data_IF_154468654828
#
_entry.id   IF_154468654828
#
_cell.length_a   1.000
_cell.length_b   1.000
_cell.length_c   1.000
_cell.angle_alpha   90.00
_cell.angle_beta   90.00
_cell.angle_gamma   90.00
#
_symmetry.space_group_name_H-M   'P 1'
#
loop_
_entity.id
_entity.type
_entity.pdbx_description
1 polymer ?
#
# COMPACT_ATOMS: atom_id res chain seq x y z
N UNK A 1 16.82 -80.86 17.99
CA UNK A 1 15.43 -80.75 17.10
C UNK A 1 14.50 -79.70 18.21
N UNK A 2 14.29 -78.42 18.28
CA UNK A 2 14.34 -77.48 17.12
C UNK A 2 14.29 -76.59 18.06
N UNK A 3 14.66 -75.24 17.90
CA UNK A 3 14.17 -74.18 16.68
C UNK A 3 12.58 -73.75 17.55
N UNK A 4 12.14 -72.78 17.69
CA UNK A 4 12.88 -70.79 17.43
C UNK A 4 12.20 -70.16 18.66
N UNK A 5 12.79 -68.41 19.08
CA UNK A 5 12.41 -68.23 17.87
C UNK A 5 11.11 -67.09 18.25
N UNK A 6 11.11 -65.42 18.18
CA UNK A 6 10.27 -64.99 17.76
C UNK A 6 8.86 -64.41 18.30
N UNK A 7 9.51 -63.33 19.00
CA UNK A 7 8.43 -62.41 19.30
C UNK A 7 9.24 -60.53 19.05
N UNK A 8 8.70 -60.28 17.64
CA UNK A 8 9.19 -59.09 16.79
C UNK A 8 8.57 -57.98 17.48
N UNK A 9 9.59 -57.07 17.57
CA UNK A 9 8.92 -55.42 17.60
C UNK A 9 7.68 -54.79 16.82
N UNK A 10 6.64 -54.35 17.47
CA UNK A 10 5.69 -53.80 17.29
C UNK A 10 6.12 -52.12 17.07
N UNK A 11 6.67 -52.11 15.75
CA UNK A 11 6.76 -50.58 14.91
C UNK A 11 5.62 -50.28 14.89
N UNK A 12 5.24 -48.86 15.62
CA UNK A 12 4.27 -48.45 15.68
C UNK A 12 4.54 -47.37 14.09
N UNK A 13 3.72 -48.14 13.31
CA UNK A 13 3.13 -47.36 11.79
C UNK A 13 2.47 -45.36 12.33
N UNK A 14 3.21 -44.60 12.13
CA UNK A 14 2.16 -43.09 12.43
C UNK A 14 2.02 -43.19 11.25
N UNK A 15 0.44 -43.03 10.75
CA UNK A 15 -0.33 -43.13 9.74
C UNK A 15 0.35 -41.91 8.51
N UNK A 16 -0.02 -42.20 7.43
CA UNK A 16 0.94 -41.06 6.29
C UNK A 16 -0.21 -39.95 6.72
N UNK A 17 0.53 -38.86 6.70
CA UNK A 17 0.17 -36.80 6.48
C UNK A 17 -0.75 -36.73 5.32
N UNK A 18 -1.94 -36.99 5.82
CA UNK A 18 -3.02 -36.35 4.64
C UNK A 18 -2.86 -35.24 3.86
N UNK A 19 -2.29 -35.28 2.52
CA UNK A 19 -1.98 -34.33 1.60
C UNK A 19 -3.72 -33.49 2.23
N UNK A 20 -3.83 -32.36 2.37
CA UNK A 20 -4.91 -31.44 2.40
C UNK A 20 -4.92 -31.09 0.83
N UNK A 21 -5.61 -31.54 -0.12
CA UNK A 21 -5.01 -30.99 -1.22
C UNK A 21 -5.73 -29.92 -1.33
N UNK A 22 -5.20 -28.48 -1.25
CA UNK A 22 -5.88 -27.09 -1.17
C UNK A 22 -4.87 -26.48 -1.57
N UNK A 23 -4.93 -25.48 -2.10
CA UNK A 23 -4.41 -23.77 -2.19
C UNK A 23 -4.66 -23.07 -1.47
N UNK A 24 -3.31 -22.87 -0.86
CA UNK A 24 -3.78 -21.50 0.01
C UNK A 24 -3.48 -19.97 -0.87
N UNK A 25 -4.82 -19.53 -1.00
CA UNK A 25 -4.44 -17.78 -1.98
C UNK A 25 -5.05 -17.12 -0.71
N UNK A 26 -4.31 -15.92 -0.92
CA UNK A 26 -4.65 -14.85 -0.49
C UNK A 26 -4.28 -13.34 -1.36
N UNK A 27 -5.29 -12.12 -1.53
CA UNK A 27 -4.83 -10.75 -1.73
C UNK A 27 -4.65 -9.76 -0.34
N UNK A 28 -3.70 -9.44 0.21
CA UNK A 28 -3.39 -8.24 1.33
C UNK A 28 -3.49 -7.30 0.55
N UNK A 29 -4.71 -6.06 0.95
CA UNK A 29 -4.30 -4.96 0.34
C UNK A 29 -3.57 -4.08 0.98
N UNK A 30 -2.48 -3.48 0.52
CA UNK A 30 -1.39 -2.64 0.98
C UNK A 30 -1.58 -1.07 1.15
N UNK A 31 -2.00 -0.99 2.30
CA UNK A 31 -2.75 1.05 1.63
C UNK A 31 -2.74 1.94 2.97
N UNK A 32 -2.09 3.18 2.62
CA UNK A 32 -2.24 4.34 3.76
C UNK A 32 -0.89 3.96 4.51
N UNK A 33 0.72 3.10 3.78
CA UNK A 33 1.96 3.42 4.40
C UNK A 33 2.83 4.08 4.06
N UNK A 34 3.61 4.26 4.86
CA UNK A 34 4.91 5.40 5.07
C UNK A 34 6.34 4.39 5.04
N UNK A 35 6.70 4.00 3.78
CA UNK A 35 8.14 3.21 3.70
C UNK A 35 9.40 3.98 3.45
N UNK A 36 10.73 3.55 3.75
CA UNK A 36 11.47 4.03 3.01
C UNK A 36 12.10 2.48 1.92
N UNK A 37 12.85 3.05 0.85
CA UNK A 37 13.91 1.96 0.22
C UNK A 37 14.43 0.84 0.99
N UNK A 38 15.19 1.24 2.84
CA UNK A 38 15.84 0.40 3.18
C UNK A 38 14.83 -0.70 4.11
N UNK A 39 13.23 0.15 4.34
CA UNK A 39 12.16 -0.98 4.69
C UNK A 39 11.84 -1.77 3.50
N UNK A 40 11.63 -1.48 2.28
CA UNK A 40 11.17 -2.58 0.81
C UNK A 40 12.29 -3.06 1.21
N UNK A 41 13.20 -2.55 1.08
CA UNK A 41 14.91 -3.89 0.76
C UNK A 41 15.12 -4.92 1.84
N UNK A 42 14.81 -4.65 3.80
CA UNK A 42 14.47 -5.76 4.58
C UNK A 42 13.30 -6.54 4.18
N UNK A 43 12.10 -6.43 3.58
CA UNK A 43 10.77 -6.83 3.11
C UNK A 43 11.46 -7.78 2.32
N UNK A 44 12.39 -7.62 1.21
CA UNK A 44 12.61 -8.48 -0.08
C UNK A 44 13.39 -9.35 0.57
N UNK A 45 14.95 -8.93 1.11
CA UNK A 45 15.70 -9.55 1.75
C UNK A 45 14.88 -11.07 2.67
N UNK A 46 14.00 -10.61 3.29
CA UNK A 46 13.39 -12.01 4.35
C UNK A 46 12.32 -12.83 3.38
N UNK A 47 11.70 -12.19 2.51
CA UNK A 47 11.04 -12.79 1.42
C UNK A 47 11.68 -13.55 0.56
N UNK A 48 13.05 -13.52 -0.02
CA UNK A 48 14.24 -13.95 -0.44
C UNK A 48 14.79 -15.09 0.12
N UNK A 49 15.11 -14.81 1.72
CA UNK A 49 15.33 -15.92 2.40
C UNK A 49 14.27 -16.95 2.42
N UNK A 50 12.72 -16.96 2.49
CA UNK A 50 12.06 -17.81 2.74
C UNK A 50 11.89 -18.32 1.19
N UNK A 51 12.10 -18.17 -0.21
CA UNK A 51 11.96 -18.25 -1.15
C UNK A 51 12.83 -19.68 -1.77
N UNK A 52 14.53 -18.96 -1.72
CA UNK A 52 15.43 -19.75 -0.84
C UNK A 52 15.28 -20.79 -0.14
N UNK A 53 14.36 -21.00 0.85
CA UNK A 53 14.69 -22.24 1.89
C UNK A 53 13.81 -23.24 1.20
N UNK A 54 12.52 -22.47 0.64
CA UNK A 54 11.89 -23.32 -0.14
C UNK A 54 12.60 -23.89 -1.35
N UNK A 55 13.24 -23.06 -2.25
CA UNK A 55 14.20 -23.66 -3.02
C UNK A 55 14.98 -24.92 -2.91
N UNK A 56 15.71 -25.27 -1.48
CA UNK A 56 16.34 -25.96 -0.54
C UNK A 56 15.81 -27.46 -1.05
N UNK A 57 14.52 -27.17 -0.49
CA UNK A 57 13.63 -28.39 -0.31
C UNK A 57 13.39 -28.99 -1.44
N UNK A 58 12.64 -28.16 -2.55
CA UNK A 58 12.78 -28.48 -3.54
C UNK A 58 13.57 -29.25 -4.81
N UNK A 59 14.98 -28.80 -4.39
CA UNK A 59 16.43 -29.25 -4.74
C UNK A 59 16.70 -30.42 -3.93
N UNK A 60 15.91 -30.53 -3.14
CA UNK A 60 16.78 -31.69 -2.35
C UNK A 60 15.84 -32.93 -2.45
N UNK A 61 14.45 -32.75 -3.05
CA UNK A 61 13.88 -34.10 -3.79
C UNK A 61 14.08 -34.29 -5.29
N UNK A 62 14.96 -33.28 -5.81
CA UNK A 62 15.12 -33.78 -7.43
C UNK A 62 16.38 -34.71 -7.83
N UNK A 63 15.66 -35.64 -8.40
CA UNK A 63 16.22 -37.20 -8.99
C UNK A 63 17.62 -36.43 -9.79
N UNK A 64 18.90 -37.08 -9.53
CA UNK A 64 20.01 -36.59 -10.28
C UNK A 64 19.93 -37.27 -11.38
N UNK A 65 20.46 -36.98 -12.76
CA UNK A 65 20.57 -37.72 -14.06
C UNK A 65 21.79 -38.37 -13.97
N UNK A 66 21.49 -40.05 -13.73
CA UNK A 66 22.59 -41.07 -14.03
C UNK A 66 23.75 -40.78 -14.59
N UNK A 67 23.90 -39.94 -15.56
CA UNK A 67 24.67 -39.55 -16.68
C UNK A 67 26.21 -38.59 -16.05
N UNK A 68 25.04 -37.93 -15.17
CA UNK A 68 25.80 -36.73 -14.43
C UNK A 68 27.21 -36.93 -13.53
N UNK A 69 27.61 -36.31 -13.18
CA UNK A 69 28.79 -36.60 -12.32
C UNK A 69 28.79 -36.09 -11.03
N UNK A 70 29.14 -36.29 -9.59
CA UNK A 70 28.39 -35.78 -8.60
C UNK A 70 28.53 -34.09 -8.27
N UNK A 71 30.07 -33.77 -9.01
CA UNK A 71 30.62 -32.05 -9.17
C UNK A 71 29.53 -31.40 -10.34
N UNK A 72 29.11 -32.17 -10.71
CA UNK A 72 28.27 -31.14 -11.96
C UNK A 72 26.52 -31.05 -11.31
N UNK A 73 26.05 -32.22 -10.66
CA UNK A 73 25.60 -32.14 -10.13
C UNK A 73 25.73 -30.93 -9.12
N UNK A 74 26.42 -31.01 -8.14
CA UNK A 74 26.44 -29.96 -7.06
C UNK A 74 26.41 -28.96 -7.69
N UNK A 75 27.07 -28.25 -8.96
CA UNK A 75 27.02 -26.88 -9.73
C UNK A 75 25.65 -27.30 -9.93
N UNK A 76 25.14 -28.09 -10.54
CA UNK A 76 23.81 -27.66 -11.68
C UNK A 76 22.48 -27.06 -9.79
N UNK A 77 22.70 -27.88 -8.67
CA UNK A 77 22.13 -27.39 -7.66
C UNK A 77 21.88 -26.30 -7.33
N UNK A 78 23.41 -25.76 -6.84
CA UNK A 78 23.51 -24.46 -6.57
C UNK A 78 23.13 -23.28 -7.86
N UNK A 79 23.17 -23.52 -9.18
CA UNK A 79 23.03 -22.83 -9.83
C UNK A 79 21.66 -22.89 -10.43
N UNK A 80 20.40 -23.98 -9.96
CA UNK A 80 19.09 -23.69 -10.23
C UNK A 80 18.86 -23.03 -8.48
N UNK A 81 19.07 -23.39 -7.16
CA UNK A 81 18.94 -22.14 -6.31
C UNK A 81 19.37 -20.68 -6.61
N UNK A 82 20.16 -20.14 -7.01
CA UNK A 82 20.78 -18.91 -7.17
C UNK A 82 19.87 -18.47 -7.89
N UNK A 83 19.62 -19.25 -9.39
CA UNK A 83 18.97 -18.27 -10.40
C UNK A 83 17.47 -18.68 -10.66
N UNK A 84 16.76 -19.75 -10.27
CA UNK A 84 15.46 -20.23 -10.58
C UNK A 84 14.43 -19.84 -9.08
N UNK A 85 15.32 -19.62 -7.93
CA UNK A 85 14.48 -19.72 -6.46
C UNK A 85 14.81 -18.02 -5.87
N UNK A 86 15.46 -17.12 -7.13
CA UNK A 86 15.61 -15.56 -6.57
C UNK A 86 14.27 -14.95 -6.92
N UNK A 87 14.06 -13.40 -6.76
CA UNK A 87 13.07 -12.57 -6.74
C UNK A 87 13.25 -11.92 -7.75
N UNK A 88 12.94 -11.68 -8.49
CA UNK A 88 12.66 -10.37 -9.57
C UNK A 88 12.34 -9.39 -9.19
N UNK A 89 12.43 -7.99 -9.21
CA UNK A 89 12.91 -6.71 -8.84
C UNK A 89 12.22 -5.88 -10.19
N UNK A 90 11.16 -5.10 -10.36
CA UNK A 90 11.06 -4.27 -11.43
C UNK A 90 10.55 -2.39 -10.57
N UNK A 91 11.35 -1.78 -10.50
CA UNK A 91 11.26 -0.41 -9.94
C UNK A 91 10.61 0.48 -11.28
N UNK A 92 9.53 1.17 -10.99
CA UNK A 92 9.12 2.23 -12.08
C UNK A 92 9.11 3.58 -11.73
N UNK A 93 9.59 4.63 -12.39
CA UNK A 93 9.70 5.51 -11.80
C UNK A 93 8.79 6.75 -12.37
N UNK A 94 8.74 7.94 -12.33
CA UNK A 94 7.88 9.08 -13.71
C UNK A 94 8.62 8.79 -15.00
N UNK A 95 8.25 9.44 -15.87
CA UNK A 95 8.75 9.46 -17.08
C UNK A 95 9.10 7.73 -18.05
N UNK A 96 8.24 6.57 -17.82
CA UNK A 96 9.01 5.53 -18.41
C UNK A 96 10.43 5.21 -17.81
N UNK A 97 10.74 5.58 -16.70
CA UNK A 97 12.16 5.29 -16.35
C UNK A 97 12.13 3.95 -15.62
N UNK A 98 12.55 2.44 -15.83
CA UNK A 98 12.22 1.51 -15.53
C UNK A 98 14.51 0.68 -15.20
N UNK A 99 14.08 0.39 -14.35
CA UNK A 99 15.18 -0.33 -13.20
C UNK A 99 14.44 -1.66 -12.96
N UNK A 100 15.58 -3.09 -13.40
CA UNK A 100 15.15 -4.00 -12.98
C UNK A 100 16.65 -4.40 -12.13
N UNK A 101 16.71 -6.44 -11.69
CA UNK A 101 17.02 -6.72 -10.93
C UNK A 101 16.58 -7.36 -10.13
N UNK A 102 17.84 -8.29 -9.57
CA UNK A 102 17.47 -9.80 -9.23
C UNK A 102 17.76 -9.72 -7.21
N UNK A 103 19.09 -8.84 -7.30
CA UNK A 103 19.34 -8.73 -5.91
C UNK A 103 19.27 -7.44 -5.24
N UNK A 104 19.08 -7.61 -3.60
CA UNK A 104 18.98 -6.46 -2.84
C UNK A 104 20.01 -5.27 -2.84
N UNK A 105 20.87 -5.44 -4.18
CA UNK A 105 21.69 -4.02 -4.29
C UNK A 105 20.99 -3.41 -4.99
N UNK A 106 19.73 -3.25 -5.78
CA UNK A 106 19.00 -2.44 -6.55
C UNK A 106 18.89 -1.51 -5.57
N UNK A 107 17.81 -1.63 -4.52
CA UNK A 107 17.48 -0.28 -3.51
C UNK A 107 18.78 0.68 -2.98
N UNK A 108 19.81 0.25 -3.55
CA UNK A 108 20.90 0.99 -3.02
C UNK A 108 21.59 1.91 -4.30
N UNK A 109 21.17 1.50 -5.87
CA UNK A 109 21.81 1.84 -6.94
C UNK A 109 21.35 3.54 -7.06
N UNK A 110 22.48 4.29 -7.17
CA UNK A 110 22.62 5.30 -7.98
C UNK A 110 21.75 5.39 -9.35
N UNK A 111 21.63 4.77 -9.98
CA UNK A 111 20.56 4.34 -11.47
C UNK A 111 19.23 4.19 -11.01
N UNK A 112 18.52 4.63 -10.08
CA UNK A 112 17.40 4.69 -9.42
C UNK A 112 16.56 5.70 -9.68
N UNK A 113 15.32 5.63 -10.18
CA UNK A 113 14.49 6.83 -10.74
C UNK A 113 14.50 8.12 -9.37
N UNK A 114 14.18 8.43 -10.37
CA UNK A 114 14.48 10.04 -8.83
C UNK A 114 13.14 10.39 -7.93
N UNK A 115 12.15 9.88 -9.28
CA UNK A 115 10.66 9.37 -8.43
C UNK A 115 10.43 8.09 -8.76
N UNK A 116 9.93 7.56 -7.78
CA UNK A 116 9.92 5.97 -7.89
C UNK A 116 8.34 5.87 -7.34
N UNK A 117 7.39 5.66 -8.74
CA UNK A 117 6.14 5.46 -9.11
C UNK A 117 5.56 4.02 -8.22
N UNK A 118 6.05 3.09 -9.01
CA UNK A 118 5.91 1.20 -8.58
C UNK A 118 7.24 0.77 -7.79
N UNK A 119 6.79 -0.27 -7.00
CA UNK A 119 7.65 -1.08 -6.92
C UNK A 119 7.45 -2.68 -7.08
N UNK A 120 7.71 -3.34 -7.96
CA UNK A 120 7.41 -4.81 -7.81
C UNK A 120 8.13 -5.85 -7.95
N UNK A 121 8.11 -7.08 -6.95
CA UNK A 121 8.87 -8.25 -6.92
C UNK A 121 8.00 -9.29 -6.86
N UNK A 122 8.45 -10.29 -7.45
CA UNK A 122 7.87 -11.53 -7.89
C UNK A 122 9.11 -12.93 -7.66
N UNK A 123 8.50 -13.91 -7.17
CA UNK A 123 9.69 -14.95 -7.61
C UNK A 123 8.93 -15.99 -8.79
N UNK A 124 7.86 -15.90 -9.56
CA UNK A 124 7.41 -16.41 -11.08
C UNK A 124 8.43 -16.25 -12.05
N UNK A 125 8.89 -15.06 -12.25
CA UNK A 125 9.87 -14.44 -13.11
C UNK A 125 10.98 -15.36 -13.73
N UNK A 126 11.71 -15.25 -12.49
CA UNK A 126 12.95 -16.21 -12.44
C UNK A 126 12.44 -17.79 -12.11
N UNK A 127 11.58 -18.55 -11.97
CA UNK A 127 11.28 -19.81 -11.98
C UNK A 127 10.64 -19.63 -13.37
N UNK A 128 9.82 -19.15 -14.02
CA UNK A 128 9.34 -19.55 -15.59
C UNK A 128 10.58 -19.85 -16.35
N UNK A 129 11.81 -18.77 -16.32
CA UNK A 129 12.50 -18.71 -17.49
C UNK A 129 13.54 -20.40 -17.06
N UNK A 130 13.19 -21.03 -16.05
CA UNK A 130 13.67 -22.42 -15.76
C UNK A 130 13.01 -23.64 -16.06
N UNK A 131 11.71 -23.63 -16.00
CA UNK A 131 10.42 -24.58 -15.87
C UNK A 131 9.81 -24.51 -17.30
N UNK A 132 10.46 -24.30 -18.43
CA UNK A 132 9.73 -23.66 -19.67
C UNK A 132 7.99 -23.23 -19.59
N UNK A 133 8.16 -22.25 -18.69
CA UNK A 133 6.97 -21.21 -19.09
C UNK A 133 5.94 -21.47 -17.32
N UNK A 134 5.91 -22.69 -17.10
CA UNK A 134 5.28 -22.91 -15.72
C UNK A 134 5.51 -22.18 -14.39
N UNK A 135 4.31 -21.73 -13.85
CA UNK A 135 4.18 -21.54 -12.77
C UNK A 135 4.90 -22.14 -11.36
N UNK A 136 5.66 -21.52 -10.17
CA UNK A 136 6.05 -21.97 -9.25
C UNK A 136 4.76 -22.63 -8.51
N UNK A 137 4.80 -23.77 -7.67
CA UNK A 137 3.69 -24.17 -7.15
C UNK A 137 3.69 -23.43 -5.36
N UNK A 138 4.66 -22.45 -5.05
CA UNK A 138 4.51 -21.41 -3.78
C UNK A 138 4.98 -20.16 -4.95
N UNK A 139 4.18 -19.54 -4.84
CA UNK A 139 4.04 -17.62 -5.60
C UNK A 139 3.55 -16.91 -4.55
N UNK A 140 5.00 -15.58 -5.16
CA UNK A 140 4.37 -14.39 -4.22
C UNK A 140 4.62 -13.28 -5.30
N UNK A 141 3.84 -12.12 -4.76
CA UNK A 141 3.63 -11.14 -5.86
C UNK A 141 3.25 -9.49 -5.09
N UNK A 142 4.59 -9.19 -4.97
CA UNK A 142 4.47 -7.72 -3.87
C UNK A 142 4.53 -6.88 -5.04
N UNK A 143 3.57 -5.96 -5.32
CA UNK A 143 3.15 -4.74 -6.05
C UNK A 143 3.08 -3.53 -4.80
N UNK A 144 3.34 -2.52 -4.91
CA UNK A 144 3.53 -1.32 -4.09
C UNK A 144 3.29 -0.26 -5.09
N UNK A 145 2.33 0.60 -4.73
CA UNK A 145 2.24 1.78 -5.64
C UNK A 145 2.26 2.94 -5.00
N UNK A 146 3.12 4.03 -5.42
CA UNK A 146 2.97 5.26 -4.94
C UNK A 146 2.66 6.25 -5.31
N UNK A 147 2.07 6.05 -6.39
CA UNK A 147 1.61 7.39 -7.27
C UNK A 147 0.77 8.11 -6.44
N UNK A 148 0.71 9.37 -7.07
CA UNK A 148 -0.16 10.23 -6.43
C UNK A 148 -1.21 10.46 -6.78
N UNK A 149 -2.25 10.61 -5.90
CA UNK A 149 -3.59 11.43 -7.01
C UNK A 149 -3.57 12.69 -7.65
N UNK A 150 -4.22 13.00 -8.69
CA UNK A 150 -4.17 14.16 -9.74
C UNK A 150 -4.77 15.18 -8.91
N UNK A 151 -3.93 16.56 -8.88
CA UNK A 151 -4.32 17.36 -7.89
C UNK A 151 -5.94 18.32 -8.47
N UNK A 152 -6.57 17.84 -9.52
CA UNK A 152 -7.72 18.39 -10.03
C UNK A 152 -8.55 17.10 -10.69
N UNK A 153 -8.99 16.25 -9.85
CA UNK A 153 -9.51 15.01 -10.35
C UNK A 153 -11.32 15.54 -10.44
N UNK A 154 -11.62 15.64 -12.28
CA UNK A 154 -13.09 16.07 -12.33
C UNK A 154 -13.74 15.20 -11.98
N UNK A 155 -13.28 13.47 -11.55
CA UNK A 155 -14.07 12.57 -11.39
C UNK A 155 -15.29 13.07 -10.06
N UNK A 156 -16.73 12.98 -10.41
CA UNK A 156 -17.67 13.33 -9.76
C UNK A 156 -17.15 12.88 -8.65
N UNK A 157 -17.00 11.42 -7.88
CA UNK A 157 -16.62 10.47 -6.95
C UNK A 157 -16.14 11.23 -6.29
N UNK A 158 -15.93 12.14 -4.90
CA UNK A 158 -14.60 12.47 -4.28
C UNK A 158 -15.12 11.55 -2.91
N UNK A 159 -15.84 11.04 -2.60
CA UNK A 159 -16.45 9.94 -1.84
C UNK A 159 -15.79 8.75 -1.86
N UNK A 160 -15.20 8.26 -2.91
CA UNK A 160 -14.68 7.00 -3.21
C UNK A 160 -12.91 6.76 -2.50
N UNK A 161 -13.09 5.75 -2.15
CA UNK A 161 -11.45 5.82 -1.60
C UNK A 161 -10.89 6.33 -2.47
N UNK A 162 -9.54 6.64 -2.86
CA UNK A 162 -8.27 6.83 -3.44
C UNK A 162 -8.02 5.65 -4.02
N UNK A 163 -7.69 5.82 -5.41
CA UNK A 163 -7.49 4.43 -6.27
C UNK A 163 -5.92 3.90 -5.65
N UNK A 164 -5.41 2.99 -5.12
CA UNK A 164 -4.22 2.59 -5.12
C UNK A 164 -3.99 0.69 -5.20
N UNK A 165 -3.01 0.48 -6.17
CA UNK A 165 -3.36 -0.88 -6.54
C UNK A 165 -2.15 -1.48 -6.06
N UNK A 166 -1.80 -1.28 -4.49
CA UNK A 166 -0.41 -1.81 -3.97
C UNK A 166 -0.84 -2.94 -2.99
N UNK A 167 -1.34 -4.61 -3.47
CA UNK A 167 -1.43 -5.44 -3.22
C UNK A 167 -0.19 -6.10 -2.81
N UNK A 168 -0.26 -7.58 -2.02
CA UNK A 168 0.42 -8.23 -2.02
C UNK A 168 -0.33 -9.65 -2.26
N UNK A 169 -0.16 -10.42 -3.40
CA UNK A 169 -0.80 -11.95 -3.64
C UNK A 169 0.14 -12.44 -3.36
N UNK A 170 -0.12 -13.83 -2.62
CA UNK A 170 0.26 -14.83 -2.15
C UNK A 170 -0.68 -16.39 -2.75
N UNK A 171 0.11 -17.04 -3.23
CA UNK A 171 -0.44 -18.38 -3.38
C UNK A 171 0.58 -19.33 -3.67
N UNK A 172 0.00 -20.80 -2.55
CA UNK A 172 0.84 -21.67 -2.22
C UNK A 172 0.54 -22.97 -2.01
N UNK A 173 0.64 -23.89 -2.20
CA UNK A 173 0.23 -25.44 -1.67
C UNK A 173 1.01 -26.15 -0.29
N UNK A 174 2.64 -24.67 0.03
CA UNK A 174 2.64 -25.17 1.38
C UNK A 174 2.03 -24.11 2.22
N UNK A 175 1.20 -24.51 3.39
CA UNK A 175 0.59 -24.00 4.63
C UNK A 175 1.97 -23.02 5.35
N UNK A 176 3.23 -23.27 5.70
CA UNK A 176 4.52 -22.81 6.09
C UNK A 176 4.88 -22.16 5.39
N UNK A 177 5.31 -22.38 3.89
CA UNK A 177 5.54 -21.23 2.92
C UNK A 177 4.52 -20.01 2.94
N UNK A 178 3.13 -20.33 2.74
CA UNK A 178 2.18 -19.61 2.93
C UNK A 178 2.04 -18.10 4.19
N UNK A 179 2.28 -18.81 5.22
CA UNK A 179 2.29 -18.19 6.65
C UNK A 179 3.27 -17.55 7.11
N UNK A 180 4.76 -18.11 6.13
CA UNK A 180 6.21 -17.28 6.44
C UNK A 180 5.89 -15.67 5.69
N UNK A 181 5.34 -16.11 4.27
CA UNK A 181 5.23 -14.56 3.48
C UNK A 181 4.05 -13.78 4.50
N UNK A 182 2.79 -14.18 4.73
CA UNK A 182 1.92 -13.55 5.69
C UNK A 182 2.66 -12.72 6.49
N UNK A 183 3.59 -13.55 7.55
CA UNK A 183 3.84 -12.97 8.81
C UNK A 183 5.17 -11.58 8.27
N UNK A 184 5.63 -11.69 7.12
CA UNK A 184 6.49 -10.83 6.64
C UNK A 184 6.05 -9.52 6.58
N UNK A 185 4.95 -9.64 5.29
CA UNK A 185 3.91 -8.82 5.11
C UNK A 185 3.15 -8.23 6.48
N UNK A 186 2.88 -8.68 7.15
CA UNK A 186 2.22 -8.06 8.76
C UNK A 186 3.15 -7.29 9.52
N UNK A 187 4.13 -8.04 9.56
CA UNK A 187 5.31 -7.11 10.25
C UNK A 187 5.89 -6.34 9.89
N UNK A 188 6.55 -6.24 8.40
CA UNK A 188 7.20 -5.27 7.95
C UNK A 188 6.60 -4.52 7.18
N UNK A 189 5.38 -4.47 6.85
CA UNK A 189 4.10 -3.78 5.97
C UNK A 189 3.33 -2.84 6.55
N UNK A 190 2.53 -3.87 6.82
CA UNK A 190 1.48 -3.74 7.72
C UNK A 190 1.19 -2.56 9.03
N UNK A 191 2.39 -2.80 9.59
CA UNK A 191 2.24 -1.95 10.65
C UNK A 191 2.98 -0.62 11.09
N UNK A 192 3.47 -0.15 9.45
CA UNK A 192 3.87 0.98 9.02
C UNK A 192 2.87 1.98 8.29
N UNK A 193 1.71 2.00 9.24
CA UNK A 193 0.79 3.06 8.67
C UNK A 193 0.40 4.42 8.93
N UNK A 194 0.18 4.85 8.38
CA UNK A 194 0.23 6.33 8.58
C UNK A 194 -1.51 6.96 8.85
N UNK A 195 -1.62 7.79 10.13
CA UNK A 195 -2.79 8.27 10.44
C UNK A 195 -3.45 9.18 9.46
N UNK A 196 -2.97 9.49 7.98
CA UNK A 196 -3.66 10.41 7.09
C UNK A 196 -4.45 9.53 6.29
N UNK A 197 -3.65 8.24 6.13
CA UNK A 197 -4.94 7.16 5.71
C UNK A 197 -5.78 7.44 5.98
N UNK A 198 -6.85 8.06 6.81
CA UNK A 198 -7.85 8.09 6.78
C UNK A 198 -8.85 8.78 5.79
N UNK A 199 -7.86 9.96 5.38
CA UNK A 199 -9.09 11.00 4.50
C UNK A 199 -8.61 9.99 3.05
N UNK A 200 -8.61 9.18 2.90
CA UNK A 200 -8.40 8.43 1.91
C UNK A 200 -9.33 7.48 1.81
N UNK A 201 -9.81 6.81 2.93
CA UNK A 201 -11.00 5.94 3.01
C UNK A 201 -12.49 6.17 2.52
N UNK A 202 -13.00 5.35 1.88
CA UNK A 202 -14.50 5.73 1.33
C UNK A 202 -14.85 6.80 2.46
N UNK A 203 -16.17 7.23 2.01
CA UNK A 203 -16.78 8.45 2.67
C UNK A 203 -15.80 9.28 3.57
N UNK A 204 -15.08 9.79 3.98
CA UNK A 204 -14.47 10.43 4.44
C UNK A 204 -14.23 11.99 4.30
N UNK A 205 -14.94 12.13 3.18
CA UNK A 205 -15.18 13.49 1.92
C UNK A 205 -16.18 14.12 2.85
N UNK A 206 -17.77 12.97 2.62
CA UNK A 206 -19.04 12.81 2.71
C UNK A 206 -18.89 13.40 4.88
N UNK A 207 -18.08 12.26 5.24
CA UNK A 207 -17.95 12.73 6.54
C UNK A 207 -17.68 13.93 7.29
N UNK A 208 -16.67 14.56 6.69
CA UNK A 208 -16.05 16.36 6.81
C UNK A 208 -16.94 17.18 6.15
N UNK A 209 -17.96 16.78 4.98
CA UNK A 209 -18.51 17.59 4.27
C UNK A 209 -20.07 17.95 5.40
N UNK A 210 -20.32 16.89 6.35
CA UNK A 210 -21.89 17.07 6.95
C UNK A 210 -21.54 17.65 8.32
N UNK A 211 -19.92 17.13 8.72
CA UNK A 211 -19.40 17.24 10.16
C UNK A 211 -19.01 18.40 10.31
N UNK A 212 -18.33 19.05 9.02
CA UNK A 212 -17.43 20.48 9.40
C UNK A 212 -18.03 21.58 8.45
N UNK A 213 -18.05 21.50 7.05
CA UNK A 213 -17.92 22.18 5.60
C UNK A 213 -19.49 22.37 6.08
N UNK A 214 -20.62 21.76 5.80
CA UNK A 214 -21.65 22.44 5.76
C UNK A 214 -22.06 23.27 7.07
N UNK A 215 -22.19 22.46 8.21
CA UNK A 215 -22.21 23.49 9.92
C UNK A 215 -21.16 25.08 9.20
N UNK A 216 -20.08 24.84 9.04
CA UNK A 216 -19.01 26.09 9.15
C UNK A 216 -19.42 27.21 7.56
N UNK A 217 -20.32 26.79 6.60
CA UNK A 217 -20.64 27.51 5.49
C UNK A 217 -22.48 27.84 6.15
N UNK A 218 -22.95 27.23 6.76
CA UNK A 218 -24.20 28.15 7.48
C UNK A 218 -23.65 29.00 8.41
N UNK A 219 -23.24 28.84 8.98
CA UNK A 219 -22.85 29.52 10.14
C UNK A 219 -22.08 31.03 9.40
N UNK A 220 -21.35 31.15 8.59
CA UNK A 220 -20.23 32.20 7.87
C UNK A 220 -21.25 32.82 6.84
N UNK A 221 -22.01 31.99 6.25
CA UNK A 221 -23.39 32.42 4.82
C UNK A 221 -24.31 33.36 5.94
N UNK A 222 -24.45 32.92 7.11
CA UNK A 222 -25.57 34.02 7.97
C UNK A 222 -24.93 35.08 8.54
N UNK A 223 -23.97 34.81 8.60
CA UNK A 223 -22.73 36.39 9.32
C UNK A 223 -22.24 36.91 8.61
N UNK A 224 -21.94 36.23 7.68
CA UNK A 224 -21.67 38.01 6.50
C UNK A 224 -22.88 38.18 5.18
N UNK A 225 -23.82 37.38 5.56
CA UNK A 225 -25.21 37.70 4.82
C UNK A 225 -25.99 38.98 5.85
N UNK A 226 -25.91 38.82 7.05
CA UNK A 226 -26.30 40.19 8.31
C UNK A 226 -25.18 41.45 7.44
N UNK A 227 -24.34 41.25 7.84
CA UNK A 227 -23.41 41.88 7.93
C UNK A 227 -23.26 42.60 6.72
N UNK A 228 -23.01 42.37 5.31
CA UNK A 228 -23.44 42.69 4.40
C UNK A 228 -24.08 43.22 3.08
N UNK A 229 -25.33 42.24 3.68
CA UNK A 229 -27.07 43.05 3.48
C UNK A 229 -27.85 43.17 4.59
N UNK A 230 -27.71 43.70 5.19
CA UNK A 230 -28.68 44.23 6.48
C UNK A 230 -30.20 44.11 5.85
N UNK A 231 -31.17 43.49 6.59
CA UNK A 231 -32.75 43.09 6.32
C UNK A 231 -33.01 44.83 5.79
N UNK A 232 -33.04 45.68 6.27
CA UNK A 232 -33.28 47.00 6.37
C UNK A 232 -32.10 48.10 5.09
N UNK A 233 -31.36 47.48 4.26
CA UNK A 233 -30.64 47.93 3.70
C UNK A 233 -31.23 47.82 2.04
N UNK A 234 -30.63 48.54 0.93
CA UNK A 234 -30.90 48.91 -0.23
C UNK A 234 -30.91 47.31 -0.76
N UNK A 235 -30.34 46.33 -0.66
CA UNK A 235 -29.73 45.23 -1.31
C UNK A 235 -30.58 43.94 -0.98
N UNK A 236 -31.55 43.71 0.29
CA UNK A 236 -32.18 43.22 1.12
C UNK A 236 -32.63 42.18 0.02
N UNK A 237 -33.04 42.62 -1.20
CA UNK A 237 -33.58 41.50 -2.43
C UNK A 237 -32.98 40.21 -2.17
N UNK A 238 -31.25 40.51 -2.11
CA UNK A 238 -30.04 39.83 -2.92
C UNK A 238 -30.05 38.77 -1.72
N UNK A 239 -30.33 38.85 -0.49
CA UNK A 239 -29.87 38.38 0.57
C UNK A 239 -29.92 36.87 0.21
N UNK A 240 -30.94 36.10 -0.16
CA UNK A 240 -31.34 34.51 -0.42
C UNK A 240 -30.08 34.58 -1.39
N UNK A 241 -29.91 35.11 -2.46
CA UNK A 241 -29.15 34.64 -3.80
C UNK A 241 -27.61 34.56 -2.86
N UNK A 242 -27.38 35.43 -2.30
CA UNK A 242 -26.05 35.82 -1.54
C UNK A 242 -25.70 34.40 -0.03
N UNK A 243 -26.52 33.87 0.26
CA UNK A 243 -26.71 32.79 1.11
C UNK A 243 -26.51 31.46 0.56
N UNK A 244 -27.31 31.31 -0.71
CA UNK A 244 -26.97 30.33 -1.75
C UNK A 244 -25.70 29.89 -2.34
N UNK A 245 -25.18 31.55 -2.93
CA UNK A 245 -23.89 31.13 -3.03
C UNK A 245 -22.84 31.30 -2.75
N UNK A 246 -22.75 31.65 -1.00
CA UNK A 246 -21.25 31.57 -0.22
C UNK A 246 -21.77 29.84 0.33
N UNK A 247 -22.99 29.42 0.33
CA UNK A 247 -22.75 28.16 0.90
C UNK A 247 -22.81 27.15 0.07
N UNK A 248 -22.76 27.80 -1.68
CA UNK A 248 -22.02 26.80 -2.88
C UNK A 248 -20.62 26.89 -2.81
N UNK A 249 -19.96 28.43 -2.57
CA UNK A 249 -18.42 28.37 -2.64
C UNK A 249 -17.61 27.85 -1.40
N UNK A 250 -18.85 27.54 -0.05
CA UNK A 250 -18.17 26.61 0.82
C UNK A 250 -18.35 25.49 0.25
N UNK A 251 -18.66 24.87 -0.39
CA UNK A 251 -18.77 23.41 -0.38
C UNK A 251 -17.86 23.43 -1.52
N UNK A 252 -17.94 24.06 -2.76
CA UNK A 252 -16.86 23.82 -3.75
C UNK A 252 -15.49 23.94 -3.15
N UNK A 253 -15.20 25.07 -2.04
CA UNK A 253 -13.63 25.09 -1.31
C UNK A 253 -13.66 24.06 -0.54
N UNK A 254 -14.32 23.34 0.37
CA UNK A 254 -14.34 22.22 1.23
C UNK A 254 -13.71 20.85 0.07
N UNK A 255 -14.38 20.66 -1.33
CA UNK A 255 -13.60 19.74 -2.80
C UNK A 255 -12.45 20.08 -2.50
N UNK A 256 -12.39 20.95 -3.42
CA UNK A 256 -11.00 21.87 -3.09
C UNK A 256 -9.89 21.00 -2.75
N UNK A 257 -9.86 22.20 -1.47
CA UNK A 257 -9.17 21.34 0.25
C UNK A 257 -9.30 20.18 -0.28
N UNK A 258 -10.13 19.40 0.18
CA UNK A 258 -9.76 18.02 0.38
C UNK A 258 -9.38 16.93 -1.14
N UNK A 259 -9.58 17.43 -2.01
CA UNK A 259 -9.06 17.02 -3.53
C UNK A 259 -7.12 17.47 -3.16
N UNK A 260 -7.06 18.25 -3.03
CA UNK A 260 -5.64 19.37 -2.47
C UNK A 260 -4.52 18.54 -1.27
N UNK A 261 -5.65 18.17 -0.36
CA UNK A 261 -4.91 17.25 1.10
C UNK A 261 -5.09 15.64 0.29
N UNK A 262 -5.98 15.05 -0.35
CA UNK A 262 -5.61 13.73 -0.72
C UNK A 262 -4.05 13.70 -1.61
N UNK A 263 -4.35 15.25 -2.18
CA UNK A 263 -2.85 14.50 -3.38
C UNK A 263 -1.53 15.25 -2.44
N UNK A 264 -1.61 16.24 -1.19
CA UNK A 264 -0.83 16.47 -0.60
C UNK A 264 0.41 14.87 0.30
N UNK A 265 -1.09 14.77 0.80
CA UNK A 265 -0.34 13.36 1.82
C UNK A 265 -1.40 12.45 0.49
N UNK A 266 -0.71 11.44 -0.19
CA UNK A 266 -0.63 10.81 -0.79
C UNK A 266 -1.28 9.45 0.17
N UNK A 267 -1.87 8.14 -0.54
CA UNK A 267 -2.25 7.10 0.22
C UNK A 267 -0.63 6.14 0.89
N UNK A 268 0.29 6.07 0.01
CA UNK A 268 1.34 5.64 0.30
C UNK A 268 2.36 6.64 0.19
N UNK A 269 3.47 6.56 0.80
CA UNK A 269 4.43 7.16 0.91
C UNK A 269 5.81 6.75 1.05
N UNK A 270 6.79 6.50 -0.10
CA UNK A 270 8.19 6.73 -0.05
C UNK A 270 9.19 7.87 0.49
N UNK A 271 9.63 7.16 1.50
CA UNK A 271 10.51 8.45 1.73
C UNK A 271 11.72 9.44 0.96
N UNK A 272 12.49 7.93 0.01
CA UNK A 272 13.13 9.01 -0.61
C UNK A 272 12.77 9.33 -1.75
N UNK A 273 11.55 9.80 -2.02
CA UNK A 273 10.62 10.53 -2.89
C UNK A 273 10.58 12.07 -2.34
N UNK A 274 11.92 12.56 -2.85
CA UNK A 274 11.96 14.40 -2.08
C UNK A 274 10.51 14.77 -3.15
N UNK A 275 9.28 14.86 -2.56
CA UNK A 275 8.25 15.40 -2.82
C UNK A 275 8.38 16.87 -2.31
N UNK A 276 8.32 17.62 -3.59
CA UNK A 276 7.56 18.93 -3.24
C UNK A 276 6.74 19.14 -2.17
N UNK A 277 5.46 18.42 -1.59
CA UNK A 277 4.52 18.12 -0.70
C UNK A 277 4.57 18.58 0.20
N UNK A 278 5.51 18.58 0.92
CA UNK A 278 6.26 18.81 2.47
C UNK A 278 5.83 20.76 2.10
N UNK A 279 6.31 20.87 1.16
CA UNK A 279 5.61 22.80 1.50
C UNK A 279 4.61 22.60 1.12
N UNK A 280 3.63 22.07 0.47
CA UNK A 280 2.68 22.10 0.49
C UNK A 280 1.84 21.70 1.66
N UNK A 281 2.51 20.64 2.46
CA UNK A 281 1.80 20.48 3.74
C UNK A 281 1.95 21.49 4.55
N UNK A 282 2.81 22.61 4.38
CA UNK A 282 3.02 23.21 5.84
C UNK A 282 1.97 24.60 5.47
N UNK A 283 2.09 24.74 3.81
CA UNK A 283 1.12 26.03 3.33
C UNK A 283 -0.35 25.61 3.83
N UNK A 284 -0.53 24.19 3.93
CA UNK A 284 -1.87 24.24 4.23
C UNK A 284 -2.37 24.02 5.17
N UNK A 285 -1.76 23.00 6.58
CA UNK A 285 -1.14 23.27 7.50
C UNK A 285 -2.00 25.23 8.52
N UNK A 286 -0.96 26.23 7.35
CA UNK A 286 -1.20 27.32 7.77
C UNK A 286 -2.82 27.78 6.96
N UNK A 287 -3.43 27.74 6.48
CA UNK A 287 -4.57 27.48 5.74
C UNK A 287 -5.29 27.28 6.70
N UNK A 288 -5.58 25.84 7.24
CA UNK A 288 -6.64 25.12 7.91
C UNK A 288 -5.95 26.25 9.46
N UNK A 289 -5.21 26.06 9.96
CA UNK A 289 -5.04 27.40 11.21
C UNK A 289 -5.58 28.43 10.89
N UNK A 290 -5.57 29.39 9.97
CA UNK A 290 -5.90 30.52 9.28
C UNK A 290 -7.74 30.54 9.62
N UNK A 291 -8.06 29.26 8.56
CA UNK A 291 -9.61 29.75 8.56
C UNK A 291 -9.96 29.24 10.23
N UNK A 292 -9.30 28.21 10.99
CA UNK A 292 -10.05 27.96 12.47
C UNK A 292 -10.12 29.22 13.30
N UNK A 293 -8.96 30.01 13.09
CA UNK A 293 -8.66 30.98 13.70
C UNK A 293 -10.36 31.91 13.50
N UNK A 294 -10.37 32.19 12.03
CA UNK A 294 -11.72 32.56 11.48
C UNK A 294 -13.21 32.46 11.91
N UNK A 295 -13.28 30.95 12.32
CA UNK A 295 -14.34 29.98 12.62
C UNK A 295 -14.48 30.34 13.93
N UNK A 296 -13.44 30.42 14.86
CA UNK A 296 -13.67 30.60 16.19
C UNK A 296 -14.00 32.03 16.70
N UNK A 297 -12.99 32.98 15.66
CA UNK A 297 -13.91 34.37 16.02
C UNK A 297 -15.20 34.78 15.60
N UNK A 298 -15.25 34.29 14.67
CA UNK A 298 -17.09 34.24 14.19
C UNK A 298 -17.84 33.66 15.27
N UNK A 299 -17.66 32.73 16.11
CA UNK A 299 -18.41 31.82 16.64
C UNK A 299 -18.45 32.45 18.20
N UNK A 300 -17.09 33.45 18.74
CA UNK A 300 -16.77 34.25 19.97
C UNK A 300 -17.73 35.20 19.27
N UNK A 301 -17.84 36.15 18.56
CA UNK A 301 -18.74 37.16 17.70
C UNK A 301 -19.89 37.33 18.00
N UNK A 302 -20.76 35.88 17.80
CA UNK A 302 -21.99 35.31 17.29
C UNK A 302 -22.59 35.16 18.94
N UNK A 303 -21.70 34.93 19.61
CA UNK A 303 -22.16 34.11 21.15
C UNK A 303 -22.67 35.66 22.13
N UNK A 304 -24.10 35.35 22.59
CA UNK A 304 -24.86 36.57 23.49
C UNK A 304 -24.02 37.50 24.70
N UNK A 305 -22.99 36.55 24.93
CA UNK A 305 -21.94 36.73 26.44
C UNK A 305 -20.80 37.71 26.24
N UNK A 306 -20.05 38.17 25.42
CA UNK A 306 -19.94 39.37 25.18
C UNK A 306 -20.13 40.60 25.43
N UNK A 307 -20.32 41.58 26.30
CA UNK A 307 -20.84 42.59 26.34
C UNK A 307 -20.33 43.83 25.79
#
# INVERSE_FOLDING_TARGET
>A
MEQSEVDTENAMTIPPKRRLFGWFEETIPVRGLKLSLSDVKAVYEELSAINRKFGEDVISTLQRDPEMSDDEWAKQKRFLLEDAFCLTISIRGERDQQFYGEDAEVFTSDKLPSQIRTIFFTNVTAWRRHSNGTDPENRMEIFLDFSKPALFDPNPFVSDPTPNDSNVTVRAQDMTYFRAVQRVVDTKLLNRKTWYAVIHRSFAYDVGMWTIALPAGLILASFYMDQWLPVDGDFSAYRWAFFIYALGMVVLGYRFLTGYAKWAFPVNVLAENKDKALRHRIALAGIFAWLTYKATDAIYAALPFVP
#
